data_IF_878474933473
#
_entry.id   IF_878474933473
#
_cell.length_a   1.000
_cell.length_b   1.000
_cell.length_c   1.000
_cell.angle_alpha   90.00
_cell.angle_beta   90.00
_cell.angle_gamma   90.00
#
_symmetry.space_group_name_H-M   'P 1'
#
loop_
_entity.id
_entity.type
_entity.pdbx_description
1 polymer ?
#
# COMPACT_ATOMS: atom_id res chain seq x y z
N UNK A 1 -8.72 3.17 -18.98
CA UNK A 1 -8.48 2.05 -18.65
C UNK A 1 -7.25 2.58 -17.25
N UNK A 2 -7.98 3.02 -15.91
CA UNK A 2 -6.58 3.49 -14.72
C UNK A 2 -5.90 2.54 -13.90
N UNK A 3 -4.65 2.48 -14.55
CA UNK A 3 -3.81 1.40 -13.88
C UNK A 3 -4.37 2.34 -12.19
N UNK A 4 -4.87 1.46 -11.52
CA UNK A 4 -5.39 1.20 -10.53
C UNK A 4 -4.37 0.75 -9.68
N UNK A 5 -2.93 1.19 -9.07
CA UNK A 5 -2.23 0.05 -8.28
C UNK A 5 -2.37 -0.55 -7.17
N UNK A 6 -3.43 0.17 -6.15
CA UNK A 6 -4.40 -0.33 -5.09
C UNK A 6 -5.02 -1.77 -5.62
N UNK A 7 -5.77 -1.56 -6.54
CA UNK A 7 -6.53 -2.74 -7.52
C UNK A 7 -5.48 -4.22 -7.35
N UNK A 8 -4.28 -3.87 -7.62
CA UNK A 8 -3.15 -4.42 -8.04
C UNK A 8 -2.68 -4.83 -6.46
N UNK A 9 -2.24 -4.61 -5.68
CA UNK A 9 -2.12 -4.46 -4.14
C UNK A 9 -3.29 -5.67 -3.92
N UNK A 10 -4.62 -5.58 -3.78
CA UNK A 10 -5.40 -5.96 -3.18
C UNK A 10 -5.56 -7.40 -3.78
N UNK A 11 -5.26 -7.73 -5.18
CA UNK A 11 -5.35 -8.75 -5.74
C UNK A 11 -4.36 -9.93 -5.36
N UNK A 12 -2.99 -9.28 -4.97
CA UNK A 12 -1.63 -9.52 -4.41
C UNK A 12 -2.02 -10.09 -2.90
N UNK A 13 -2.61 -9.43 -2.38
CA UNK A 13 -3.43 -9.54 -1.34
C UNK A 13 -4.01 -10.64 -1.09
N UNK A 14 -5.51 -11.11 -2.03
CA UNK A 14 -6.54 -12.00 -1.91
C UNK A 14 -5.93 -13.22 -2.28
N UNK A 15 -4.05 -13.63 -2.95
CA UNK A 15 -3.65 -14.57 -2.77
C UNK A 15 -2.72 -15.24 -2.28
N UNK A 16 -2.39 -14.15 -0.70
CA UNK A 16 -1.06 -14.30 -0.43
C UNK A 16 -2.14 -14.60 1.09
N UNK A 17 -1.27 -15.76 2.32
CA UNK A 17 -1.96 -15.73 3.50
C UNK A 17 -2.14 -15.10 4.28
N UNK A 18 -3.21 -15.65 5.44
CA UNK A 18 -3.17 -14.18 6.06
C UNK A 18 -1.90 -14.49 7.31
N UNK A 19 -2.05 -12.68 7.58
CA UNK A 19 -0.92 -12.34 8.46
C UNK A 19 0.26 -11.55 7.75
N UNK A 20 -0.36 -11.06 6.72
CA UNK A 20 0.42 -9.71 6.28
C UNK A 20 0.42 -8.74 7.02
N UNK A 21 1.10 -7.70 7.16
CA UNK A 21 0.94 -6.98 7.64
C UNK A 21 1.50 -5.68 6.69
N UNK A 22 1.11 -4.13 6.96
CA UNK A 22 1.86 -2.72 6.73
C UNK A 22 2.69 -2.26 7.39
N UNK A 23 3.73 -2.22 7.19
CA UNK A 23 4.79 -1.41 7.62
C UNK A 23 4.96 0.15 7.16
N UNK A 24 4.89 1.26 8.09
CA UNK A 24 5.54 2.50 7.56
C UNK A 24 6.82 2.78 7.95
N UNK A 25 7.12 2.86 6.66
CA UNK A 25 8.56 3.72 6.43
C UNK A 25 8.99 5.43 6.34
N UNK A 26 9.31 5.73 7.25
CA UNK A 26 9.64 7.68 7.50
C UNK A 26 10.73 7.99 6.44
N UNK A 27 10.63 7.69 5.53
CA UNK A 27 11.65 7.97 4.25
C UNK A 27 10.60 9.34 3.50
N UNK A 28 11.32 10.37 2.90
CA UNK A 28 10.83 11.08 1.95
C UNK A 28 10.85 10.33 0.46
N UNK A 29 9.48 10.26 -0.16
CA UNK A 29 9.43 9.64 -1.43
C UNK A 29 8.28 10.47 -1.83
N UNK A 30 8.53 10.60 -3.53
CA UNK A 30 7.71 11.21 -4.47
C UNK A 30 6.85 10.09 -5.23
N UNK A 31 5.70 10.59 -5.78
CA UNK A 31 4.79 9.97 -6.53
C UNK A 31 4.46 10.91 -7.41
N UNK A 32 4.53 11.05 -8.97
CA UNK A 32 3.61 11.50 -9.72
C UNK A 32 2.92 11.33 -10.09
N UNK A 33 1.68 11.69 -9.95
CA UNK A 33 0.24 11.98 -10.46
C UNK A 33 0.32 11.67 -11.80
N UNK A 34 -0.94 11.12 -12.65
CA UNK A 34 -1.40 11.26 -14.23
C UNK A 34 -1.38 12.91 -14.71
N UNK A 35 -1.81 13.61 -14.03
CA UNK A 35 -1.77 15.46 -14.09
C UNK A 35 -0.61 15.52 -14.26
N UNK A 36 0.56 15.21 -13.97
CA UNK A 36 1.96 15.27 -14.15
C UNK A 36 2.52 15.92 -12.88
N UNK A 37 1.83 16.38 -11.99
CA UNK A 37 2.40 17.04 -10.77
C UNK A 37 2.76 15.70 -10.22
N UNK A 38 4.06 16.34 -8.95
CA UNK A 38 4.71 15.07 -8.28
C UNK A 38 4.41 15.61 -6.98
N UNK A 39 4.00 15.15 -6.34
CA UNK A 39 3.51 14.85 -4.41
C UNK A 39 4.54 14.63 -3.90
N UNK A 40 4.91 15.03 -2.85
CA UNK A 40 6.05 14.71 -1.83
C UNK A 40 5.24 14.23 -0.64
N UNK A 41 5.47 13.02 -0.23
CA UNK A 41 5.35 12.46 0.80
C UNK A 41 6.16 12.02 1.80
N UNK A 42 6.58 12.27 3.38
CA UNK A 42 7.63 12.34 4.09
C UNK A 42 7.70 10.79 4.37
N UNK A 43 6.61 10.31 4.40
CA UNK A 43 6.69 8.39 4.51
C UNK A 43 6.25 8.08 3.33
N UNK A 44 6.14 6.52 3.81
CA UNK A 44 5.71 5.22 2.67
C UNK A 44 5.59 4.36 3.42
N UNK A 45 4.68 3.50 3.21
CA UNK A 45 3.89 1.75 3.44
C UNK A 45 4.61 1.46 2.40
N UNK A 46 4.94 -0.08 3.32
CA UNK A 46 5.00 -1.34 2.52
C UNK A 46 4.36 -2.50 3.27
N UNK A 47 3.57 -3.66 2.41
CA UNK A 47 3.29 -4.80 3.10
C UNK A 47 4.36 -5.71 3.01
N UNK A 48 4.26 -6.20 4.11
CA UNK A 48 4.94 -7.65 4.17
C UNK A 48 4.48 -8.98 4.60
N UNK A 49 4.70 -10.13 3.81
CA UNK A 49 3.79 -11.22 4.48
C UNK A 49 3.94 -11.88 5.57
N UNK A 50 3.63 -12.75 6.45
CA UNK A 50 4.04 -13.53 7.66
C UNK A 50 4.94 -13.98 7.74
N UNK A 51 6.03 -14.02 6.28
CA UNK A 51 7.06 -14.78 6.71
C UNK A 51 8.50 -13.56 6.60
N UNK A 52 7.41 -12.00 7.33
CA UNK A 52 8.47 -10.93 6.94
C UNK A 52 8.95 -10.56 5.74
N UNK A 53 8.81 -11.07 4.86
CA UNK A 53 9.04 -11.05 3.66
C UNK A 53 8.57 -9.68 2.65
N UNK A 54 8.98 -8.88 2.02
CA UNK A 54 8.06 -7.36 1.27
C UNK A 54 7.46 -8.26 0.04
N UNK A 55 6.23 -7.75 0.24
CA UNK A 55 5.63 -8.39 -0.73
C UNK A 55 5.83 -7.05 -2.45
N UNK A 56 6.20 -8.19 -3.72
CA UNK A 56 6.30 -6.94 -4.55
C UNK A 56 5.20 -6.69 -5.08
N UNK A 57 5.54 -5.17 -5.60
CA UNK A 57 4.28 -4.51 -6.08
C UNK A 57 3.08 -4.09 -4.97
N UNK A 58 3.80 -3.81 -3.66
CA UNK A 58 3.31 -3.78 -2.39
C UNK A 58 3.28 -2.61 -1.83
N UNK A 59 4.28 -1.99 -2.25
CA UNK A 59 4.58 -0.38 -1.88
C UNK A 59 3.48 0.85 -2.30
N UNK A 60 3.78 1.35 -1.56
CA UNK A 60 2.19 2.63 -1.28
C UNK A 60 2.34 3.75 -0.33
N UNK A 61 2.05 4.97 -1.14
CA UNK A 61 2.13 6.17 -0.52
C UNK A 61 0.54 6.48 0.63
N UNK A 62 -0.33 6.36 0.46
CA UNK A 62 -1.33 6.70 0.60
C UNK A 62 -2.69 5.27 1.32
N UNK A 63 -2.83 5.29 2.45
CA UNK A 63 -3.32 4.26 3.33
C UNK A 63 -4.52 4.59 3.26
N UNK A 64 -5.39 5.40 3.18
CA UNK A 64 -6.63 5.37 3.12
C UNK A 64 -7.07 5.13 1.80
N UNK A 65 -6.51 5.22 0.54
CA UNK A 65 -6.97 4.82 -0.83
C UNK A 65 -6.70 2.95 -0.72
N UNK A 66 -6.02 2.31 0.05
CA UNK A 66 -5.37 0.94 0.18
C UNK A 66 -6.98 0.14 1.36
N UNK A 67 -7.46 0.82 2.15
CA UNK A 67 -8.22 0.57 3.26
C UNK A 67 -9.78 0.82 2.17
N UNK A 68 -10.11 2.25 1.27
CA UNK A 68 -10.79 2.24 1.09
C UNK A 68 -10.95 1.31 -0.61
N UNK A 69 -10.20 0.26 -1.06
CA UNK A 69 -10.35 -0.59 -2.05
C UNK A 69 -10.31 -1.87 -1.16
N UNK A 70 -9.52 -2.41 -0.05
CA UNK A 70 -10.06 -3.62 0.69
C UNK A 70 -11.69 -3.14 1.35
N UNK A 71 -12.23 -2.21 1.58
CA UNK A 71 -13.30 -1.96 2.18
C UNK A 71 -13.46 -2.25 3.54
N UNK A 72 -12.42 -1.97 3.88
CA UNK A 72 -12.42 -1.55 5.60
C UNK A 72 -11.45 -0.38 6.29
N UNK A 73 -12.04 -0.27 7.35
CA UNK A 73 -11.53 1.19 7.89
C UNK A 73 -9.94 0.86 8.08
N UNK A 74 -9.22 2.38 7.76
CA UNK A 74 -7.78 2.19 8.04
C UNK A 74 -7.08 1.76 9.38
N UNK A 75 -7.77 1.66 10.56
CA UNK A 75 -7.68 1.45 11.86
C UNK A 75 -8.03 0.04 12.01
N UNK A 76 -8.37 -0.88 10.91
CA UNK A 76 -8.52 -2.16 11.33
C UNK A 76 -7.15 -3.02 10.33
N UNK A 77 -6.48 -1.57 9.27
CA UNK A 77 -5.79 -2.53 8.63
C UNK A 77 -4.39 -2.99 9.92
N UNK A 78 -3.62 -4.06 9.29
CA UNK A 78 -2.59 -4.15 10.20
C UNK A 78 -1.36 -3.33 10.13
N UNK A 79 -1.42 -2.44 10.39
CA UNK A 79 -0.18 -1.46 10.71
C UNK A 79 0.49 -2.12 12.08
N UNK A 80 2.38 -1.90 11.57
CA UNK A 80 2.85 -2.28 12.57
C UNK A 80 4.39 -1.60 12.74
#
# INVERSE_FOLDING_TARGET
MTFNHYAKIKQVLEQEPSGWYIKRIDQPTSARKFNGETRYFDHYYRIYSANDEPIKYCKFQQIDLLAKVLKIDVSELPIK
#
